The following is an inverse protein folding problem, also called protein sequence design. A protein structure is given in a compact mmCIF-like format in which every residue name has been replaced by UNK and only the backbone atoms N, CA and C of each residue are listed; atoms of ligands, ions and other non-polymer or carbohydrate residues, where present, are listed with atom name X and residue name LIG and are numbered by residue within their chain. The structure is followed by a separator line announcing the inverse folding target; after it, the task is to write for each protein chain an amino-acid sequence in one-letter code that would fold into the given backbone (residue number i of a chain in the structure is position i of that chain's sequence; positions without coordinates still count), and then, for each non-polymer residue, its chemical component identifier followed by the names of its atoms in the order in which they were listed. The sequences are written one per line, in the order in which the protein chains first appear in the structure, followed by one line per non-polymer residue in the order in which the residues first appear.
data_IF_900319710247
#
_entry.id   IF_900319710247
#
_cell.length_a   1.000
_cell.length_b   1.000
_cell.length_c   1.000
_cell.angle_alpha   90.00
_cell.angle_beta   90.00
_cell.angle_gamma   90.00
#
_symmetry.space_group_name_H-M   'P 1'
#
loop_
_entity.id
_entity.type
_entity.pdbx_description
1 polymer ?
#
# COMPACT_ATOMS: atom_id res chain seq x y z
N UNK A 1 -7.12 41.85 -1.19
CA UNK A 1 -7.45 40.72 -1.47
C UNK A 1 -6.84 39.59 -0.71
N UNK A 2 -7.85 39.13 -0.54
CA UNK A 2 -7.87 37.54 0.50
C UNK A 2 -7.34 36.79 0.01
N UNK A 3 -6.13 36.57 0.93
CA UNK A 3 -4.89 34.85 0.59
C UNK A 3 -6.08 33.72 0.47
N UNK A 4 -5.18 32.61 -0.32
CA UNK A 4 -6.05 31.48 -0.31
C UNK A 4 -6.22 30.60 0.95
N UNK A 5 -7.42 29.72 0.39
CA UNK A 5 -8.52 28.86 1.14
C UNK A 5 -7.90 27.65 0.97
N UNK A 6 -6.69 26.93 1.54
CA UNK A 6 -6.62 25.07 1.47
C UNK A 6 -6.80 25.06 3.13
N UNK A 7 -8.00 25.09 2.91
CA UNK A 7 -8.16 24.10 4.47
C UNK A 7 -9.76 23.73 4.81
N UNK A 8 -9.70 22.63 3.95
CA UNK A 8 -11.01 21.87 4.78
C UNK A 8 -10.19 20.88 5.84
N UNK A 9 -10.32 21.04 6.88
CA UNK A 9 -10.00 19.90 7.83
C UNK A 9 -11.45 18.63 8.18
N UNK A 10 -11.56 17.67 6.93
CA UNK A 10 -12.48 16.91 7.00
C UNK A 10 -12.20 16.20 7.45
N UNK A 11 -13.24 16.14 8.34
CA UNK A 11 -13.75 14.90 9.45
C UNK A 11 -13.05 13.63 8.90
N UNK A 12 -12.35 12.72 9.90
CA UNK A 12 -12.12 11.29 9.06
C UNK A 12 -13.15 10.73 8.56
N UNK A 13 -13.43 9.96 7.06
CA UNK A 13 -14.68 9.50 6.90
C UNK A 13 -14.89 8.49 7.77
N UNK A 14 -15.96 7.61 8.22
CA UNK A 14 -16.36 6.80 8.80
C UNK A 14 -15.71 5.82 8.54
N UNK A 15 -15.70 5.05 7.79
CA UNK A 15 -14.40 4.00 6.95
C UNK A 15 -13.29 3.93 7.63
N UNK A 16 -13.14 5.18 7.79
CA UNK A 16 -11.50 5.39 8.36
C UNK A 16 -11.49 6.09 9.71
N UNK A 17 -12.24 5.96 10.27
CA UNK A 17 -12.29 6.20 11.59
C UNK A 17 -11.11 4.93 12.70
N UNK A 18 -11.47 5.27 13.79
CA UNK A 18 -10.38 4.36 14.84
C UNK A 18 -11.77 3.63 15.31
N UNK A 19 -11.11 2.11 14.97
CA UNK A 19 -12.28 0.94 15.67
C UNK A 19 -11.98 -0.13 16.35
N UNK A 20 -12.24 -1.25 17.20
CA UNK A 20 -12.12 -2.15 17.74
C UNK A 20 -11.54 -3.05 16.76
N UNK A 21 -10.70 -3.92 16.55
CA UNK A 21 -10.37 -5.26 16.36
C UNK A 21 -9.66 -6.04 16.73
N UNK A 22 -10.81 -7.02 17.87
CA UNK A 22 -10.88 -8.19 18.49
C UNK A 22 -9.81 -7.02 20.15
N UNK A 23 -8.98 -7.53 20.77
CA UNK A 23 -8.28 -7.17 21.21
C UNK A 23 -7.60 -5.71 21.12
N UNK A 24 -7.49 -5.26 19.75
CA UNK A 24 -6.70 -4.40 19.43
C UNK A 24 -7.56 -3.07 19.50
N UNK A 25 -7.17 -2.01 19.11
CA UNK A 25 -7.62 -0.89 18.09
C UNK A 25 -6.72 -0.70 16.94
N UNK A 26 -7.35 -0.21 15.80
CA UNK A 26 -6.92 -0.17 14.47
C UNK A 26 -7.10 2.01 14.81
N UNK A 27 -6.01 2.82 14.81
CA UNK A 27 -6.19 4.07 14.74
C UNK A 27 -6.83 5.10 13.39
N UNK A 28 -7.37 5.82 13.77
CA UNK A 28 -7.79 6.47 12.82
C UNK A 28 -6.68 6.76 11.46
N UNK A 29 -7.09 7.13 10.59
CA UNK A 29 -6.42 7.52 9.61
C UNK A 29 -6.19 9.17 9.69
N UNK A 30 -4.72 9.14 9.39
CA UNK A 30 -4.80 10.66 9.40
C UNK A 30 -5.61 11.18 8.13
N UNK A 31 -6.45 12.57 7.96
CA UNK A 31 -6.88 13.34 7.04
C UNK A 31 -6.13 13.31 5.97
N UNK A 32 -4.93 13.89 6.25
CA UNK A 32 -3.90 14.58 5.42
C UNK A 32 -3.52 12.84 4.21
N UNK A 33 -3.61 11.83 4.72
CA UNK A 33 -2.85 10.41 3.72
C UNK A 33 -4.54 10.52 3.13
N UNK A 34 -5.51 10.84 3.39
CA UNK A 34 -7.07 10.53 2.72
C UNK A 34 -7.46 11.09 1.43
N UNK A 35 -6.85 10.66 -0.04
CA UNK A 35 -7.31 11.00 -1.12
C UNK A 35 -8.11 10.72 -1.78
N UNK A 36 -8.85 11.27 -2.46
CA UNK A 36 -10.24 11.18 -3.17
C UNK A 36 -9.58 9.93 -3.63
N UNK A 37 -8.39 9.28 -4.34
CA UNK A 37 -7.96 8.36 -5.27
C UNK A 37 -7.82 7.39 -4.47
N UNK A 38 -7.18 7.16 -3.57
CA UNK A 38 -6.67 6.47 -2.58
C UNK A 38 -7.62 5.94 -1.44
N UNK A 39 -8.51 6.31 -1.28
CA UNK A 39 -9.84 6.27 -0.42
C UNK A 39 -10.85 4.83 -1.25
N UNK A 40 -11.43 4.24 -0.28
CA UNK A 40 -12.66 2.98 -1.10
C UNK A 40 -13.32 3.66 -1.79
N UNK A 41 -13.77 3.23 -2.80
CA UNK A 41 -15.08 3.84 -3.18
C UNK A 41 -15.98 2.55 -4.40
N UNK A 42 -16.76 2.74 -4.39
CA UNK A 42 -18.19 2.18 -5.43
C UNK A 42 -17.35 3.08 -7.00
N UNK A 43 -17.25 2.33 -7.86
CA UNK A 43 -17.04 2.50 -9.37
C UNK A 43 -17.59 1.82 -10.17
N UNK A 44 -17.87 2.29 -11.56
CA UNK A 44 -18.50 1.13 -12.45
C UNK A 44 -16.55 0.65 -12.85
N UNK A 45 -17.00 -0.52 -13.35
CA UNK A 45 -16.01 -1.94 -13.72
C UNK A 45 -16.32 -2.41 -14.88
N UNK A 46 -15.71 -2.07 -15.71
CA UNK A 46 -15.43 -2.42 -17.26
C UNK A 46 -14.97 -3.55 -17.78
N UNK A 47 -14.14 -3.62 -17.04
CA UNK A 47 -12.89 -5.70 -17.14
C UNK A 47 -14.16 -6.86 -17.39
N UNK A 48 -13.51 -7.49 -17.58
CA UNK A 48 -14.09 -9.08 -17.98
C UNK A 48 -14.21 -10.00 -16.82
N UNK A 49 -13.89 -9.69 -15.98
CA UNK A 49 -13.57 -10.95 -14.41
C UNK A 49 -14.83 -10.62 -13.78
N UNK A 50 -15.41 -11.63 -13.31
CA UNK A 50 -16.16 -12.26 -12.47
C UNK A 50 -16.01 -11.60 -10.96
N UNK A 51 -17.89 -11.22 -10.73
CA UNK A 51 -18.12 -11.04 -9.04
C UNK A 51 -17.14 -12.22 -8.36
N UNK A 52 -16.66 -11.35 -7.38
CA UNK A 52 -15.95 -12.37 -6.35
C UNK A 52 -14.28 -12.28 -6.46
N UNK A 53 -14.25 -11.62 -8.04
CA UNK A 53 -12.42 -11.62 -8.38
C UNK A 53 -11.93 -10.07 -8.07
N UNK A 54 -10.53 -10.34 -7.32
CA UNK A 54 -9.39 -9.19 -6.54
C UNK A 54 -8.77 -8.74 -8.13
N UNK A 55 -8.73 -7.81 -8.82
CA UNK A 55 -7.60 -6.90 -9.31
C UNK A 55 -7.10 -6.35 -8.93
N UNK A 56 -5.73 -6.13 -9.09
CA UNK A 56 -4.25 -5.54 -8.48
C UNK A 56 -4.38 -4.76 -9.98
N UNK A 57 -4.17 -3.87 -9.81
CA UNK A 57 -3.16 -2.93 -10.83
C UNK A 57 -2.02 -2.25 -10.25
N UNK A 58 -1.24 -2.69 -10.22
CA UNK A 58 0.22 -2.45 -9.43
C UNK A 58 0.55 -0.52 -10.17
N UNK A 59 0.36 -0.18 -11.73
CA UNK A 59 0.92 0.71 -12.16
C UNK A 59 0.03 1.66 -12.23
N UNK A 60 -1.26 1.39 -11.74
CA UNK A 60 -2.37 2.71 -11.64
C UNK A 60 -2.53 2.54 -10.17
N UNK A 61 -1.95 2.20 -9.21
CA UNK A 61 -1.36 1.84 -7.95
C UNK A 61 -3.54 1.88 -7.15
N UNK A 62 -3.89 0.94 -7.75
CA UNK A 62 -5.24 0.73 -7.46
C UNK A 62 -5.46 -1.02 -7.54
N UNK A 63 -6.85 -1.28 -6.49
CA UNK A 63 -7.31 -2.85 -6.13
C UNK A 63 -8.86 -2.33 -6.40
N UNK A 64 -9.29 -3.53 -7.43
CA UNK A 64 -10.82 -3.64 -7.68
C UNK A 64 -11.31 -4.91 -6.92
N UNK A 65 -12.22 -4.70 -6.52
CA UNK A 65 -13.02 -5.95 -5.82
C UNK A 65 -14.35 -6.24 -6.26
N UNK A 66 -14.36 -6.89 -7.52
CA UNK A 66 -15.61 -7.34 -8.06
C UNK A 66 -16.37 -7.53 -7.36
N UNK A 67 -17.87 -6.69 -7.22
CA UNK A 67 -18.91 -7.09 -6.00
C UNK A 67 -20.02 -7.63 -7.23
N UNK A 68 -20.19 -6.86 -8.71
CA UNK A 68 -21.51 -7.30 -9.53
C UNK A 68 -21.03 -7.13 -10.99
N UNK A 69 -21.81 -7.64 -11.91
CA UNK A 69 -21.17 -6.83 -13.19
C UNK A 69 -21.23 -5.90 -13.36
N UNK A 70 -20.33 -5.23 -13.98
CA UNK A 70 -20.38 -3.72 -14.29
C UNK A 70 -19.91 -3.32 -12.97
N UNK A 71 -19.58 -3.68 -11.73
CA UNK A 71 -19.23 -2.75 -10.50
C UNK A 71 -18.56 -3.26 -9.68
N UNK A 72 -17.30 -2.67 -8.86
CA UNK A 72 -16.27 -3.14 -8.28
C UNK A 72 -16.36 -2.07 -6.99
N UNK A 73 -15.73 -2.47 -5.94
CA UNK A 73 -14.92 -1.52 -4.43
C UNK A 73 -14.00 -1.16 -5.18
N UNK A 74 -13.16 -0.29 -5.57
CA UNK A 74 -11.62 0.38 -5.59
C UNK A 74 -11.03 0.79 -4.57
N UNK A 75 -10.36 0.44 -3.88
CA UNK A 75 -8.81 0.75 -3.18
C UNK A 75 -7.72 1.31 -3.66
N UNK A 76 -7.25 2.61 -3.26
CA UNK A 76 -6.21 2.46 -3.56
C UNK A 76 -4.48 1.52 -2.68
N UNK A 77 -4.00 1.61 -3.31
CA UNK A 77 -2.86 0.61 -2.55
C UNK A 77 -1.25 1.46 -2.99
N UNK A 78 -0.66 0.97 -1.63
CA UNK A 78 0.69 1.39 -2.00
C UNK A 78 1.75 0.17 -2.91
N UNK A 79 2.43 0.14 -3.75
CA UNK A 79 3.11 -1.15 -4.26
C UNK A 79 4.93 -0.83 -4.41
N UNK A 80 4.95 -1.95 -3.58
CA UNK A 80 6.47 -1.50 -3.42
C UNK A 80 7.16 -2.15 -4.47
N UNK A 81 8.81 -2.62 -4.74
CA UNK A 81 9.10 -3.05 -5.96
C UNK A 81 8.82 -4.46 -5.91
N UNK A 82 8.55 -5.03 -5.28
CA UNK A 82 8.15 -6.45 -5.78
C UNK A 82 6.90 -6.66 -5.95
N UNK A 83 5.86 -5.56 -5.63
CA UNK A 83 4.96 -5.07 -6.51
C UNK A 83 4.63 -5.12 -8.16
N UNK A 84 5.63 -4.68 -8.89
CA UNK A 84 5.99 -5.04 -9.91
C UNK A 84 6.13 -6.12 -10.84
N UNK A 85 6.72 -7.11 -9.92
CA UNK A 85 7.61 -8.58 -9.94
C UNK A 85 6.91 -9.43 -10.57
N UNK A 86 5.51 -9.21 -10.49
CA UNK A 86 4.63 -10.77 -10.76
C UNK A 86 3.14 -10.06 -12.01
N UNK A 87 2.89 -10.80 -12.71
CA UNK A 87 1.66 -10.41 -13.25
C UNK A 87 0.89 -11.84 -13.67
N UNK A 88 -0.66 -11.46 -13.97
CA UNK A 88 -1.34 -12.67 -14.22
C UNK A 88 -2.54 -13.08 -13.50
N UNK A 89 -2.59 -14.21 -13.10
CA UNK A 89 -3.33 -15.27 -12.57
C UNK A 89 -3.14 -15.41 -11.15
N UNK A 90 -4.07 -15.24 -10.05
CA UNK A 90 -3.68 -16.44 -8.95
C UNK A 90 -4.53 -16.36 -8.00
N UNK A 91 -4.51 -17.17 -6.79
CA UNK A 91 -5.60 -17.48 -5.85
C UNK A 91 -5.33 -16.93 -4.25
N UNK A 92 -6.23 -16.74 -3.74
CA UNK A 92 -5.75 -16.54 -2.14
C UNK A 92 -6.56 -17.70 -1.93
N UNK A 93 -4.56 -18.71 -0.98
CA UNK A 93 -4.93 -19.98 -0.39
C UNK A 93 -4.09 -20.01 0.79
N UNK A 94 -3.93 -18.72 1.25
CA UNK A 94 -3.98 -18.61 2.76
C UNK A 94 -4.01 -16.95 3.35
N UNK A 95 -4.94 -17.18 4.64
CA UNK A 95 -5.35 -15.78 5.01
C UNK A 95 -4.83 -15.86 6.66
N UNK A 96 -4.27 -14.71 7.26
CA UNK A 96 -3.86 -14.75 8.43
C UNK A 96 -3.80 -13.17 9.34
N UNK A 97 -4.24 -13.12 10.13
CA UNK A 97 -4.87 -12.18 11.02
C UNK A 97 -3.25 -11.87 11.78
N UNK A 98 -2.80 -10.43 12.06
CA UNK A 98 -1.67 -9.85 12.29
C UNK A 98 -0.52 -11.03 12.27
N UNK A 99 0.13 -10.87 10.96
CA UNK A 99 1.01 -11.84 10.37
C UNK A 99 2.26 -11.57 11.26
N UNK A 100 3.04 -12.40 11.05
CA UNK A 100 4.62 -12.36 11.34
C UNK A 100 5.34 -11.93 10.15
N UNK A 101 6.51 -11.16 10.36
CA UNK A 101 7.03 -10.97 8.88
C UNK A 101 8.46 -11.14 9.04
N UNK A 102 8.88 -11.37 8.43
CA UNK A 102 10.05 -12.15 8.52
C UNK A 102 11.55 -11.45 7.05
N UNK A 103 12.30 -10.66 7.18
CA UNK A 103 12.70 -9.87 6.04
C UNK A 103 13.75 -11.09 5.16
N UNK A 104 13.33 -10.91 3.76
CA UNK A 104 14.00 -12.20 2.49
C UNK A 104 15.51 -11.51 3.54
N UNK A 105 16.05 -13.05 2.79
CA UNK A 105 17.64 -13.05 3.04
C UNK A 105 18.26 -12.35 1.95
N UNK A 106 17.64 -11.73 0.34
CA UNK A 106 17.69 -10.58 -0.02
C UNK A 106 17.75 -9.36 -0.09
N UNK A 107 16.95 -8.92 1.39
CA UNK A 107 16.63 -7.68 2.08
C UNK A 107 17.83 -7.29 3.11
N UNK A 108 17.92 -8.74 4.05
CA UNK A 108 18.99 -8.79 4.65
C UNK A 108 20.33 -8.43 4.07
N UNK A 109 20.60 -9.30 3.00
CA UNK A 109 22.03 -8.88 2.17
C UNK A 109 21.58 -7.07 1.26
N UNK A 110 21.14 -6.56 1.19
CA UNK A 110 20.88 -5.40 0.24
C UNK A 110 21.08 -4.22 1.00
N UNK A 111 20.56 -4.66 2.72
CA UNK A 111 20.34 -3.95 3.42
C UNK A 111 20.93 -4.71 4.97
N UNK A 112 21.85 -4.38 5.70
CA UNK A 112 22.54 -5.25 6.66
C UNK A 112 21.71 -4.71 7.84
N UNK A 113 22.11 -3.43 7.76
CA UNK A 113 22.06 -2.66 9.17
C UNK A 113 20.51 -2.53 9.66
N UNK A 114 19.58 -2.23 8.27
CA UNK A 114 18.36 -2.22 8.58
C UNK A 114 17.47 -3.82 9.07
N UNK A 115 17.98 -4.73 7.86
CA UNK A 115 17.01 -6.00 8.39
C UNK A 115 17.88 -7.00 9.02
N UNK A 116 19.22 -6.62 9.65
CA UNK A 116 20.11 -7.97 10.07
C UNK A 116 19.52 -8.10 11.28
N UNK A 117 19.04 -6.57 12.12
CA UNK A 117 18.86 -6.98 13.47
C UNK A 117 17.08 -7.45 13.32
N UNK A 118 16.57 -7.89 12.21
CA UNK A 118 15.07 -8.00 12.46
C UNK A 118 15.43 -9.54 11.95
N UNK A 119 16.62 -10.49 11.44
CA UNK A 119 16.49 -11.74 10.91
C UNK A 119 15.92 -13.24 11.71
N UNK A 120 15.23 -12.80 12.64
CA UNK A 120 14.34 -13.30 13.34
C UNK A 120 12.90 -13.08 13.33
N UNK A 121 13.15 -12.11 12.71
CA UNK A 121 11.52 -11.84 12.82
C UNK A 121 10.61 -10.71 13.16
N UNK A 122 9.94 -9.98 13.24
CA UNK A 122 8.79 -9.39 13.76
C UNK A 122 7.30 -10.43 14.29
N UNK A 123 7.09 -9.69 15.51
CA UNK A 123 5.69 -10.42 15.77
C UNK A 123 4.39 -10.32 15.36
N UNK A 124 3.54 -10.29 14.90
CA UNK A 124 2.24 -9.42 14.21
C UNK A 124 1.90 -8.53 15.09
N UNK A 125 1.40 -7.67 14.19
CA UNK A 125 1.04 -6.33 15.15
C UNK A 125 0.74 -5.29 14.07
N UNK A 126 0.59 -4.18 14.44
CA UNK A 126 0.07 -2.82 13.97
C UNK A 126 1.61 -2.04 13.58
N UNK A 127 2.50 -2.27 14.25
CA UNK A 127 4.10 -2.06 13.68
C UNK A 127 4.77 -2.35 13.16
N UNK A 128 4.19 -3.69 12.27
CA UNK A 128 4.66 -5.00 11.89
C UNK A 128 4.10 -4.55 10.25
N UNK A 129 5.45 -4.50 9.63
CA UNK A 129 4.96 -3.92 7.83
C UNK A 129 4.21 -4.77 7.41
N UNK A 130 3.54 -5.77 7.47
CA UNK A 130 2.23 -6.17 6.93
C UNK A 130 1.04 -6.02 7.41
N UNK A 131 1.06 -5.68 8.68
CA UNK A 131 -0.40 -4.56 9.42
C UNK A 131 -1.36 -5.76 9.61
N UNK A 132 -2.68 -5.14 10.22
CA UNK A 132 -3.42 -6.59 10.62
C UNK A 132 -3.47 -7.60 9.96
N UNK A 133 -3.50 -7.85 8.55
CA UNK A 133 -3.75 -8.73 8.15
C UNK A 133 -2.85 -9.17 6.34
N UNK A 134 -3.04 -10.34 5.88
CA UNK A 134 -2.22 -10.08 4.72
C UNK A 134 -3.18 -11.66 4.38
N UNK A 135 -3.52 -11.35 2.60
CA UNK A 135 -4.01 -12.50 1.56
C UNK A 135 -2.72 -12.90 0.83
N UNK A 136 -2.45 -14.13 0.76
CA UNK A 136 -1.31 -14.59 0.71
C UNK A 136 -2.07 -15.64 -0.85
N UNK A 137 -0.92 -14.91 -2.27
CA UNK A 137 -1.48 -15.59 -3.29
C UNK A 137 -0.92 -16.92 -3.63
N UNK A 138 -1.39 -17.44 -4.11
CA UNK A 138 -0.74 -18.84 -4.94
C UNK A 138 -1.29 -19.36 -6.20
N UNK A 139 -0.09 -19.59 -6.50
CA UNK A 139 -0.26 -20.23 -8.38
C UNK A 139 0.14 -21.47 -8.24
N UNK A 140 -0.85 -22.53 -9.18
CA UNK A 140 -0.57 -23.78 -9.65
C UNK A 140 -0.48 -24.41 -8.06
N UNK A 141 -0.96 -23.93 -6.86
CA UNK A 141 -0.69 -24.61 -5.70
C UNK A 141 0.81 -23.99 -4.61
N UNK A 142 1.68 -23.27 -5.61
CA UNK A 142 3.08 -23.23 -4.77
C UNK A 142 2.70 -21.25 -4.67
N UNK A 143 3.35 -21.18 -3.41
CA UNK A 143 3.36 -19.92 -2.85
C UNK A 143 3.83 -18.54 -3.54
N UNK A 144 3.33 -17.10 -4.33
CA UNK A 144 4.18 -16.22 -5.15
C UNK A 144 5.00 -15.71 -4.27
N UNK A 145 4.96 -15.77 -3.50
CA UNK A 145 5.62 -14.79 -2.23
C UNK A 145 4.94 -13.08 -2.50
N UNK A 146 3.48 -13.16 -2.96
CA UNK A 146 3.00 -12.00 -3.09
C UNK A 146 1.55 -12.01 -2.18
N UNK A 147 1.59 -10.65 -1.13
CA UNK A 147 0.59 -10.54 -0.56
C UNK A 147 -0.09 -9.23 -0.52
N UNK A 148 -1.25 -9.02 -0.40
CA UNK A 148 -2.18 -8.00 -0.31
C UNK A 148 -2.56 -7.82 1.04
N UNK A 149 -2.03 -6.47 2.09
CA UNK A 149 -1.83 -6.68 3.46
C UNK A 149 -2.00 -5.57 3.85
N UNK A 150 -2.05 -5.42 4.91
CA UNK A 150 -2.01 -4.25 5.34
C UNK A 150 -0.89 -3.16 5.89
N UNK A 151 -0.67 -2.22 7.02
CA UNK A 151 0.41 -1.09 6.99
C UNK A 151 0.74 -0.67 8.44
N UNK A 152 1.76 -0.68 8.40
CA UNK A 152 2.09 -0.01 9.68
C UNK A 152 2.36 1.49 9.25
N UNK A 153 2.49 1.93 8.00
CA UNK A 153 2.47 3.43 7.57
C UNK A 153 1.65 3.65 6.73
N UNK A 154 0.51 4.06 6.86
CA UNK A 154 -0.78 4.91 5.55
C UNK A 154 -0.13 5.69 5.52
N UNK A 155 0.95 6.36 5.66
CA UNK A 155 0.95 7.69 4.50
C UNK A 155 1.73 7.25 3.45
N UNK A 156 2.18 5.43 2.92
CA UNK A 156 2.74 5.11 1.80
C UNK A 156 1.13 4.78 1.06
N UNK A 157 -0.09 4.79 1.23
CA UNK A 157 -0.97 4.09 0.32
C UNK A 157 -1.19 4.99 -0.52
N UNK A 158 -1.10 4.43 -1.79
CA UNK A 158 -1.38 5.29 -3.03
C UNK A 158 0.07 5.99 -3.76
N UNK A 159 0.90 5.69 -3.14
CA UNK A 159 2.20 6.08 -3.59
C UNK A 159 3.58 4.38 -4.11
N UNK A 160 4.23 4.26 -4.78
CA UNK A 160 5.39 3.71 -4.47
C UNK A 160 6.03 3.61 -3.49
N UNK A 161 6.49 2.04 -3.36
CA UNK A 161 7.78 2.38 -1.81
C UNK A 161 8.65 1.00 -2.54
N UNK A 162 10.09 1.19 -1.35
CA UNK A 162 11.33 0.55 -1.59
C UNK A 162 11.03 -1.23 -1.07
N UNK A 163 10.13 -1.46 -1.01
CA UNK A 163 9.60 -2.88 -0.65
C UNK A 163 8.48 -2.98 0.35
N UNK A 164 8.03 -4.29 -0.24
CA UNK A 164 6.78 -4.97 0.11
C UNK A 164 5.72 -5.16 -1.40
N UNK A 165 4.85 -5.86 -1.06
CA UNK A 165 3.86 -6.30 -2.38
C UNK A 165 2.92 -5.48 -2.65
N UNK A 166 1.42 -5.51 -1.90
CA UNK A 166 0.33 -4.16 -2.26
C UNK A 166 -0.26 -4.11 -0.58
N UNK A 167 -0.10 -2.73 -0.61
CA UNK A 167 -0.31 -2.16 0.93
C UNK A 167 -2.06 -1.51 0.93
N UNK A 168 -2.99 -2.20 1.80
CA UNK A 168 -4.01 -1.24 2.01
C UNK A 168 -3.72 -0.85 3.43
N UNK A 169 -4.82 0.26 3.48
CA UNK A 169 -5.01 0.98 4.51
C UNK A 169 -5.44 -0.31 5.75
N UNK A 170 -5.41 -0.47 7.33
CA UNK A 170 -5.70 -1.89 8.05
C UNK A 170 -6.85 -1.72 7.66
N UNK A 171 -7.97 -0.64 7.97
CA UNK A 171 -9.21 -0.35 7.58
C UNK A 171 -9.83 -1.68 6.60
N UNK A 172 -9.36 -1.20 5.87
CA UNK A 172 -9.34 -1.74 4.12
C UNK A 172 -8.95 -3.25 4.05
N UNK A 173 -8.19 -3.38 4.23
CA UNK A 173 -7.54 -4.57 4.10
C UNK A 173 -8.30 -5.61 5.27
N UNK A 174 -8.24 -5.30 6.44
CA UNK A 174 -9.49 -5.84 7.69
C UNK A 174 -10.73 -6.10 6.87
N UNK A 175 -11.59 -5.58 6.54
CA UNK A 175 -12.86 -5.43 5.34
C UNK A 175 -13.01 -6.62 4.48
N UNK A 176 -11.65 -6.06 3.24
CA UNK A 176 -11.51 -7.15 2.66
C UNK A 176 -11.68 -8.36 2.99
N UNK A 177 -10.81 -8.73 4.11
CA UNK A 177 -10.01 -10.09 4.40
C UNK A 177 -11.20 -10.59 5.03
N UNK A 178 -12.25 -10.37 5.59
CA UNK A 178 -13.50 -10.57 6.36
C UNK A 178 -14.77 -11.39 4.79
N UNK A 179 -14.67 -10.56 3.42
CA UNK A 179 -15.06 -10.83 2.67
C UNK A 179 -14.63 -11.76 1.85
N UNK A 180 -13.45 -11.68 1.70
CA UNK A 180 -12.44 -12.67 0.82
C UNK A 180 -12.61 -14.28 1.39
N UNK A 181 -12.75 -15.31 0.51
CA UNK A 181 -13.03 -16.50 0.79
C UNK A 181 -11.79 -17.08 0.27
N UNK A 182 -11.10 -18.42 1.29
CA UNK A 182 -9.94 -19.38 0.16
C UNK A 182 -10.76 -19.76 -1.25
N UNK A 183 -9.53 -19.65 -2.34
CA UNK A 183 -9.87 -19.75 -3.45
C UNK A 183 -10.53 -18.46 -4.33
N UNK A 184 -10.72 -17.73 -3.36
CA UNK A 184 -10.94 -16.25 -4.40
C UNK A 184 -9.84 -16.14 -5.12
N UNK A 185 -10.16 -15.95 -6.37
CA UNK A 185 -9.05 -15.63 -7.59
C UNK A 185 -8.66 -13.69 -7.56
N UNK A 186 -7.54 -13.74 -7.93
CA UNK A 186 -7.20 -12.62 -7.75
C UNK A 186 -6.05 -12.58 -9.53
N UNK A 187 -6.35 -11.43 -10.05
CA UNK A 187 -5.68 -11.16 -11.04
C UNK A 187 -4.55 -9.81 -10.94
N UNK A 188 -3.46 -9.84 -10.91
CA UNK A 188 -2.28 -8.87 -10.94
C UNK A 188 -2.07 -8.59 -12.67
N UNK A 189 -2.44 -6.73 -12.57
CA UNK A 189 -2.35 -6.71 -14.03
C UNK A 189 -0.96 -6.66 -14.86
N UNK A 190 -0.82 -6.81 -16.18
CA UNK A 190 0.58 -6.04 -16.04
C UNK A 190 0.70 -4.95 -16.97
N UNK A 191 1.51 -4.00 -17.58
CA UNK A 191 1.56 -2.80 -17.73
C UNK A 191 0.89 -2.20 -19.40
N UNK A 192 0.70 -3.75 -19.50
CA UNK A 192 -0.04 -3.25 -21.04
C UNK A 192 -1.41 -3.45 -20.90
N UNK A 193 -2.31 -4.27 -19.87
CA UNK A 193 -3.49 -4.33 -19.41
C UNK A 193 -3.56 -3.21 -18.35
N UNK A 194 -3.09 -2.59 -17.79
CA UNK A 194 -3.35 -1.39 -16.91
C UNK A 194 -3.26 0.05 -17.94
N UNK A 195 -2.04 -0.28 -18.94
CA UNK A 195 -2.35 1.07 -20.07
C UNK A 195 -3.94 1.12 -20.56
N UNK A 196 -4.54 -0.25 -20.97
CA UNK A 196 -5.44 -0.63 -21.79
C UNK A 196 -6.76 0.16 -20.64
N UNK A 197 -6.85 -0.29 -19.33
CA UNK A 197 -7.98 -0.30 -18.60
C UNK A 197 -7.79 1.17 -17.59
N UNK A 198 -6.50 1.38 -17.71
CA UNK A 198 -6.51 2.96 -16.77
C UNK A 198 -5.77 4.15 -17.85
N UNK A 199 -5.35 4.22 -18.70
CA UNK A 199 -4.44 4.68 -19.59
C UNK A 199 -2.61 5.10 -19.10
N UNK A 200 -2.16 5.74 -19.31
CA UNK A 200 -1.00 6.02 -19.14
C UNK A 200 -0.75 6.79 -17.77
N UNK A 201 -0.54 6.39 -16.82
CA UNK A 201 -0.47 7.13 -15.53
C UNK A 201 0.78 7.80 -15.60
N UNK A 202 1.13 9.07 -15.00
CA UNK A 202 2.13 10.07 -14.35
C UNK A 202 1.90 10.16 -12.70
N UNK A 203 3.61 9.40 -12.56
CA UNK A 203 4.06 9.73 -10.96
C UNK A 203 4.30 11.09 -10.76
N UNK A 204 4.06 11.82 -9.38
CA UNK A 204 4.18 13.17 -9.00
C UNK A 204 5.10 13.41 -7.95
N UNK A 205 5.50 14.32 -7.85
CA UNK A 205 6.75 14.66 -7.01
C UNK A 205 6.08 14.42 -5.50
N UNK A 206 5.17 14.45 -5.11
CA UNK A 206 4.34 14.07 -4.27
C UNK A 206 4.65 12.31 -3.63
N UNK A 207 4.75 11.37 -4.93
CA UNK A 207 4.71 10.49 -4.53
C UNK A 207 3.45 9.68 -4.99
N UNK A 208 2.12 10.19 -5.19
CA UNK A 208 0.73 9.62 -5.80
C UNK A 208 0.88 9.26 -7.45
N UNK A 209 -0.14 9.19 -7.91
CA UNK A 209 -0.21 8.85 -9.81
C UNK A 209 -1.28 9.44 -9.95
N UNK A 210 -1.36 9.95 -11.10
CA UNK A 210 -2.45 10.73 -12.00
C UNK A 210 -2.56 10.71 -13.36
N UNK A 211 -3.59 10.31 -13.75
CA UNK A 211 -3.75 9.88 -15.52
C UNK A 211 -2.70 10.79 -16.08
N UNK A 212 -1.72 10.61 -16.88
CA UNK A 212 -0.75 11.43 -18.00
C UNK A 212 -1.76 12.27 -18.54
N UNK A 213 -2.73 12.20 -19.03
CA UNK A 213 -3.59 13.14 -19.62
C UNK A 213 -4.28 14.54 -18.36
N UNK A 214 -3.85 14.33 -17.44
CA UNK A 214 -4.16 15.64 -16.54
C UNK A 214 -3.09 16.55 -15.88
N UNK A 215 -2.48 17.36 -17.33
CA UNK A 215 -1.62 18.49 -17.67
C UNK A 215 -1.74 19.31 -16.72
N UNK A 216 -3.29 19.57 -15.89
CA UNK A 216 -3.18 20.42 -15.09
C UNK A 216 -2.76 20.05 -13.29
N UNK A 217 -3.30 18.87 -12.77
CA UNK A 217 -2.57 17.97 -11.67
C UNK A 217 -0.70 18.11 -11.66
N UNK A 218 -0.67 17.50 -13.11
CA UNK A 218 0.73 17.57 -13.36
C UNK A 218 1.52 19.04 -13.62
N UNK A 219 0.91 19.74 -13.77
CA UNK A 219 1.71 21.61 -13.88
C UNK A 219 1.38 22.14 -12.79
N UNK A 220 0.43 21.68 -11.53
CA UNK A 220 0.25 22.17 -10.08
C UNK A 220 0.99 21.39 -9.11
N UNK A 221 2.01 20.62 -9.16
CA UNK A 221 2.41 19.46 -8.65
C UNK A 221 3.96 20.12 -8.81
N UNK A 222 4.16 20.35 -10.28
CA UNK A 222 5.29 20.59 -10.47
C UNK A 222 6.21 22.24 -9.83
N UNK A 223 4.98 23.07 -10.22
CA UNK A 223 5.07 24.13 -9.76
C UNK A 223 5.38 24.04 -8.04
N UNK A 224 4.14 23.53 -7.12
CA UNK A 224 4.14 23.23 -5.99
C UNK A 224 6.14 22.76 -5.38
N UNK A 225 6.44 21.60 -6.49
CA UNK A 225 7.77 21.76 -5.81
C UNK A 225 8.61 22.57 -6.62
N UNK A 226 9.22 23.42 -7.49
CA UNK A 226 9.88 24.45 -7.85
C UNK A 226 9.53 25.76 -6.55
N UNK A 227 8.35 25.84 -6.02
CA UNK A 227 8.44 26.51 -5.01
C UNK A 227 8.95 26.11 -3.50
N UNK A 228 9.15 24.94 -3.41
CA UNK A 228 9.58 24.37 -2.07
C UNK A 228 8.56 24.09 -1.16
N UNK A 229 7.58 23.94 -1.58
CA UNK A 229 6.17 23.91 -0.88
C UNK A 229 5.73 22.41 -0.60
N UNK A 230 6.27 21.57 -2.07
CA UNK A 230 6.42 19.94 -1.52
C UNK A 230 8.07 19.24 -1.75
N UNK A 231 8.25 17.96 -1.24
CA UNK A 231 9.14 17.64 -1.67
C UNK A 231 8.80 16.51 -2.50
N UNK A 232 10.00 15.93 -2.87
CA UNK A 232 10.37 14.97 -3.81
C UNK A 232 10.07 13.25 -2.74
N UNK A 233 9.11 12.91 -3.29
CA UNK A 233 8.19 11.31 -1.98
C UNK A 233 9.65 10.29 -2.12
N UNK A 234 10.36 10.38 -3.24
CA UNK A 234 11.70 9.79 -3.11
C UNK A 234 12.80 9.67 -2.43
N UNK A 235 13.09 10.92 -1.90
CA UNK A 235 14.07 11.49 -1.36
C UNK A 235 13.40 11.36 -0.03
N UNK A 236 12.08 11.82 0.25
CA UNK A 236 11.68 11.54 1.68
C UNK A 236 11.35 9.98 2.28
N UNK A 237 11.54 8.88 1.03
CA UNK A 237 11.30 7.85 1.46
C UNK A 237 13.03 7.38 1.89
N UNK A 238 13.59 7.90 1.08
CA UNK A 238 15.17 7.55 1.32
C UNK A 238 15.37 7.98 2.80
N UNK A 239 15.32 9.12 3.25
CA UNK A 239 15.19 10.04 4.62
C UNK A 239 14.97 9.06 5.58
N UNK A 240 13.61 8.42 5.11
CA UNK A 240 12.89 7.85 6.04
C UNK A 240 13.63 6.11 6.59
N UNK A 241 13.94 5.69 5.34
CA UNK A 241 14.69 4.37 5.19
C UNK A 241 16.05 5.03 6.07
N UNK A 242 16.81 5.55 5.78
CA UNK A 242 18.26 5.68 6.62
C UNK A 242 18.14 6.49 8.31
N UNK A 243 16.96 7.27 8.51
CA UNK A 243 17.04 7.51 9.94
C UNK A 243 16.02 5.75 10.28
N UNK A 244 15.78 4.94 9.86
CA UNK A 244 15.35 3.67 10.23
C UNK A 244 16.30 2.90 10.30
N UNK A 245 17.34 2.80 9.70
CA UNK A 245 18.73 2.38 9.69
C UNK A 245 19.16 3.20 10.57
N UNK A 246 19.67 4.18 10.98
CA UNK A 246 20.31 4.89 12.11
C UNK A 246 19.33 4.34 13.56
N UNK A 247 18.20 4.63 14.10
CA UNK A 247 17.55 3.80 15.17
C UNK A 247 17.58 2.40 15.46
N UNK A 248 17.71 1.74 13.81
CA UNK A 248 18.28 -0.28 14.17
C UNK A 248 19.44 0.08 15.30
N UNK A 249 20.26 0.80 14.32
CA UNK A 249 21.90 0.58 14.67
C UNK A 249 21.93 0.99 16.10
N UNK A 250 21.43 2.01 16.70
CA UNK A 250 21.34 2.66 18.19
C UNK A 250 20.40 1.84 18.94
N UNK A 251 19.37 0.82 18.49
CA UNK A 251 19.08 -0.04 19.17
C UNK A 251 20.31 -0.77 19.71
N UNK A 252 20.59 -1.47 18.41
CA UNK A 252 21.96 -2.65 18.90
C UNK A 252 22.68 -2.26 19.83
N UNK A 253 23.37 -0.85 19.66
CA UNK A 253 24.11 -0.06 20.51
C UNK A 253 24.05 -0.21 21.87
N UNK A 254 22.90 0.08 22.42
CA UNK A 254 22.29 -0.24 23.43
C UNK A 254 22.21 -1.20 24.46
N UNK A 255 21.77 -2.67 23.36
CA UNK A 255 21.62 -4.11 23.84
C UNK A 255 22.80 -4.54 24.04
N UNK A 256 24.34 -4.19 23.35
CA UNK A 256 25.74 -4.50 23.46
C UNK A 256 26.33 -3.25 24.30
N UNK A 257 25.65 -2.28 24.63
CA UNK A 257 26.83 -1.34 25.77
C UNK A 257 25.84 -1.85 26.87
N UNK A 258 25.49 -2.63 27.25
CA UNK A 258 24.88 -2.96 28.82
C UNK A 258 25.40 -4.11 29.29
N UNK A 259 26.22 -4.83 28.92
CA UNK A 259 27.07 -5.98 29.39
C UNK A 259 28.36 -5.25 29.72
#
# INVERSE_FOLDING_TARGET
MTPATVSSSSAVPPEYQSRPDGDRVIPAVNPNYLTDRNRRRWVDYSGPEEPGTIIVDPYARLLYHVVSPGRAMRFGIAVGKAGKGFSGNAVISRKVEYPSWTPTKNMIRNDPDLYGPLAGGLPGGLDNPLGARALYLYRGGKDTYYRIHGTMDPSSIGKATSAGCIRLFNQDIIDMFDETELGTRVKVRSRAESLEMEGAMTELHTGYVVPAADAEAIAADEAAYEAGQIQDYSQVEQEQHEAAVASAEEREAQLHGAN
#
